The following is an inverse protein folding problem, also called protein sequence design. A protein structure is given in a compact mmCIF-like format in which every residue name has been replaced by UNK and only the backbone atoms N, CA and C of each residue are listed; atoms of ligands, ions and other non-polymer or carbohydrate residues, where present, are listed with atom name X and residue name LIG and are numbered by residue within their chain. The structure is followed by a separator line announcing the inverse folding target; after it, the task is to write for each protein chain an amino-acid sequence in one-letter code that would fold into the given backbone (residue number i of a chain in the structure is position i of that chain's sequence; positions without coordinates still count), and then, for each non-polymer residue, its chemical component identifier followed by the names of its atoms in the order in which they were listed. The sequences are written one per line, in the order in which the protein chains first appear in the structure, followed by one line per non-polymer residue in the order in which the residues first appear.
data_IF_735070971762
#
_entry.id   IF_735070971762
#
_cell.length_a   1.000
_cell.length_b   1.000
_cell.length_c   1.000
_cell.angle_alpha   90.00
_cell.angle_beta   90.00
_cell.angle_gamma   90.00
#
_symmetry.space_group_name_H-M   'P 1'
#
loop_
_entity.id
_entity.type
_entity.pdbx_description
1 polymer ?
#
# COMPACT_ATOMS: atom_id res chain seq x y z
N UNK A 1 -11.83 -30.70 32.63
CA UNK A 1 -10.55 -29.45 33.29
C UNK A 1 -9.51 -29.76 32.00
N UNK A 2 -9.75 -28.54 30.99
CA UNK A 2 -8.40 -28.37 29.90
C UNK A 2 -7.54 -27.91 30.74
N UNK A 3 -6.49 -28.80 30.51
CA UNK A 3 -4.59 -27.70 30.96
C UNK A 3 -4.53 -26.61 30.64
N UNK A 4 -3.22 -25.86 31.20
CA UNK A 4 -2.78 -25.10 30.18
C UNK A 4 -2.13 -25.23 28.74
N UNK A 5 -2.41 -24.92 28.00
CA UNK A 5 -2.04 -25.56 26.38
C UNK A 5 -0.20 -24.78 26.58
N UNK A 6 0.65 -25.91 26.58
CA UNK A 6 2.04 -25.31 26.25
C UNK A 6 2.27 -25.14 25.01
N UNK A 7 3.35 -23.84 25.03
CA UNK A 7 3.96 -24.02 23.19
C UNK A 7 4.15 -25.30 22.05
N UNK A 8 4.25 -26.24 22.52
CA UNK A 8 4.81 -27.35 22.10
C UNK A 8 3.41 -27.59 21.15
N UNK A 9 2.27 -27.50 21.55
CA UNK A 9 1.02 -28.14 21.02
C UNK A 9 1.01 -27.35 19.40
N UNK A 10 1.04 -26.05 19.77
CA UNK A 10 0.69 -25.51 18.34
C UNK A 10 1.57 -25.41 17.30
N UNK A 11 3.36 -25.74 17.98
CA UNK A 11 4.15 -25.66 16.77
C UNK A 11 4.18 -27.32 16.29
N UNK A 12 3.46 -28.45 17.26
CA UNK A 12 3.10 -29.84 16.67
C UNK A 12 2.47 -29.98 15.59
N UNK A 13 1.42 -28.52 15.69
CA UNK A 13 0.35 -28.66 14.78
C UNK A 13 0.67 -28.34 13.51
N UNK A 14 1.53 -27.08 13.24
CA UNK A 14 2.51 -26.46 12.55
C UNK A 14 3.32 -27.58 11.91
N UNK A 15 3.83 -27.97 12.22
CA UNK A 15 4.86 -29.44 11.75
C UNK A 15 4.08 -30.20 11.03
N UNK A 16 3.29 -30.83 11.55
CA UNK A 16 2.05 -32.00 10.95
C UNK A 16 1.54 -30.67 9.53
N UNK A 17 1.15 -30.17 9.63
CA UNK A 17 0.88 -29.84 8.17
C UNK A 17 1.98 -29.43 7.51
N UNK A 18 3.14 -29.15 7.49
CA UNK A 18 4.87 -29.06 7.02
C UNK A 18 4.99 -30.30 6.62
N UNK A 19 4.90 -31.27 7.16
CA UNK A 19 5.08 -33.00 6.76
C UNK A 19 4.24 -33.07 5.53
N UNK A 20 2.97 -32.87 6.04
CA UNK A 20 1.66 -32.75 4.58
C UNK A 20 2.39 -32.79 3.56
N UNK A 21 2.92 -31.14 3.71
CA UNK A 21 2.78 -30.60 2.51
C UNK A 21 4.69 -31.38 1.34
N UNK A 22 5.29 -31.97 2.54
CA UNK A 22 6.33 -32.43 2.12
C UNK A 22 6.19 -33.98 1.15
N UNK A 23 4.99 -34.66 2.06
CA UNK A 23 4.31 -35.56 0.96
C UNK A 23 3.21 -35.20 -0.07
N UNK A 24 3.18 -33.78 -0.64
CA UNK A 24 2.31 -33.49 -2.00
C UNK A 24 0.85 -33.56 -1.35
N UNK A 25 1.03 -34.14 0.17
CA UNK A 25 -0.63 -33.79 0.71
C UNK A 25 -1.03 -32.30 1.38
N UNK A 26 -1.59 -31.88 -0.12
CA UNK A 26 -2.16 -29.95 0.43
C UNK A 26 -3.65 -30.37 1.03
N UNK A 27 -4.64 -30.58 0.95
CA UNK A 27 -5.81 -30.77 0.88
C UNK A 27 -5.53 -31.17 3.11
N UNK A 28 -4.75 -32.23 3.67
CA UNK A 28 -4.27 -32.69 5.03
C UNK A 28 -3.50 -31.49 5.40
N UNK A 29 -2.23 -30.94 4.92
CA UNK A 29 -1.71 -29.65 5.44
C UNK A 29 -3.05 -28.88 5.53
N UNK A 30 -3.35 -28.28 4.84
CA UNK A 30 -4.76 -27.14 4.98
C UNK A 30 -5.77 -27.43 5.66
N UNK A 31 -6.34 -29.20 6.44
CA UNK A 31 -6.49 -29.34 7.36
C UNK A 31 -6.15 -28.82 8.71
N UNK A 32 -4.96 -29.71 8.79
CA UNK A 32 -4.25 -29.60 9.53
C UNK A 32 -3.36 -27.37 10.17
N UNK A 33 -3.95 -26.88 9.41
CA UNK A 33 -3.65 -24.77 9.64
C UNK A 33 -4.90 -24.84 9.95
N UNK A 34 -5.84 -25.31 9.72
CA UNK A 34 -7.06 -24.29 9.94
C UNK A 34 -7.48 -25.05 11.05
N UNK A 35 -7.37 -26.05 11.58
CA UNK A 35 -6.96 -26.82 13.14
C UNK A 35 -6.45 -26.07 13.76
N UNK A 36 -4.97 -25.54 13.35
CA UNK A 36 -4.38 -24.89 14.37
C UNK A 36 -5.10 -23.25 14.28
N UNK A 37 -5.64 -22.75 13.66
CA UNK A 37 -5.65 -21.55 13.31
C UNK A 37 -6.83 -21.40 14.48
N UNK A 38 -8.14 -22.48 14.38
CA UNK A 38 -9.15 -22.42 15.14
C UNK A 38 -8.97 -22.55 16.91
N UNK A 39 -7.82 -23.12 16.87
CA UNK A 39 -7.59 -23.92 18.33
C UNK A 39 -7.14 -22.07 18.87
N UNK A 40 -5.90 -22.12 18.01
CA UNK A 40 -4.84 -20.65 18.22
C UNK A 40 -5.16 -19.57 17.72
N UNK A 41 -6.21 -18.86 17.59
CA UNK A 41 -6.64 -17.68 16.69
C UNK A 41 -5.83 -16.47 17.29
N UNK A 42 -5.32 -16.00 18.06
CA UNK A 42 -4.17 -15.23 18.28
C UNK A 42 -2.57 -15.73 18.73
N UNK A 43 -2.53 -16.58 18.11
CA UNK A 43 -1.09 -16.80 17.91
C UNK A 43 -0.39 -16.86 16.39
N UNK A 44 0.33 -15.33 16.57
CA UNK A 44 1.08 -14.97 15.39
C UNK A 44 1.83 -16.24 14.75
N UNK A 45 2.46 -17.41 15.37
CA UNK A 45 3.44 -18.01 14.88
C UNK A 45 2.73 -19.20 13.92
N UNK A 46 1.39 -18.78 14.27
CA UNK A 46 0.39 -20.44 13.47
C UNK A 46 -0.41 -19.51 12.57
N UNK A 47 -0.27 -18.10 12.47
CA UNK A 47 -0.91 -17.56 11.68
C UNK A 47 -0.07 -17.09 10.52
N UNK A 48 1.04 -16.83 10.65
CA UNK A 48 2.22 -16.29 9.97
C UNK A 48 2.41 -17.57 9.37
N UNK A 49 2.44 -18.57 9.85
CA UNK A 49 3.23 -20.06 8.80
C UNK A 49 1.67 -20.01 8.11
N UNK A 50 0.19 -20.20 8.32
CA UNK A 50 -0.71 -20.47 7.39
C UNK A 50 -0.58 -19.54 6.11
N UNK A 51 0.20 -18.73 6.41
CA UNK A 51 0.64 -16.79 5.48
C UNK A 51 1.76 -17.82 4.46
N UNK A 52 2.84 -18.20 5.07
CA UNK A 52 3.68 -18.49 4.37
C UNK A 52 3.16 -19.90 3.29
N UNK A 53 2.73 -20.65 3.72
CA UNK A 53 2.21 -21.55 3.24
C UNK A 53 1.56 -21.56 1.98
N UNK A 54 0.52 -20.49 1.97
CA UNK A 54 -0.32 -19.76 0.68
C UNK A 54 0.33 -19.13 -0.22
N UNK A 55 1.47 -18.15 0.58
CA UNK A 55 2.40 -17.86 -0.41
C UNK A 55 3.56 -18.41 -1.21
N UNK A 56 3.45 -19.26 -0.56
CA UNK A 56 4.63 -20.61 -1.22
C UNK A 56 3.94 -21.13 -2.05
N UNK A 57 3.08 -21.48 -2.27
CA UNK A 57 1.99 -22.15 -2.99
C UNK A 57 1.30 -21.31 -4.15
N UNK A 58 1.64 -19.95 -4.69
CA UNK A 58 1.48 -19.26 -5.16
C UNK A 58 0.13 -19.07 -5.21
N UNK A 59 -0.53 -18.83 -3.99
CA UNK A 59 -2.15 -18.78 -3.63
C UNK A 59 -2.15 -17.24 -3.38
N UNK A 60 -2.43 -16.25 -4.42
CA UNK A 60 -2.02 -14.88 -4.04
C UNK A 60 -3.18 -14.53 -2.99
N UNK A 61 -4.58 -14.69 -3.66
CA UNK A 61 -5.76 -14.38 -2.58
C UNK A 61 -5.90 -14.85 -1.24
N UNK A 62 -5.51 -16.30 -1.21
CA UNK A 62 -5.39 -16.74 0.15
C UNK A 62 -4.34 -16.33 1.14
N UNK A 63 -3.31 -15.89 0.57
CA UNK A 63 -1.80 -14.95 1.38
C UNK A 63 -2.36 -13.94 1.53
N UNK A 64 -3.03 -13.11 0.45
CA UNK A 64 -3.30 -11.80 1.17
C UNK A 64 -4.13 -11.76 2.15
N UNK A 65 -5.26 -11.99 2.27
CA UNK A 65 -6.31 -12.50 3.43
C UNK A 65 -6.04 -12.76 4.19
N UNK A 66 -4.86 -13.48 4.69
CA UNK A 66 -4.31 -13.94 5.78
C UNK A 66 -3.28 -13.00 6.03
N UNK A 67 -2.49 -12.13 5.09
CA UNK A 67 -1.55 -11.03 5.70
C UNK A 67 -2.60 -9.85 6.18
N UNK A 68 -4.02 -9.63 5.62
CA UNK A 68 -4.55 -8.42 6.18
C UNK A 68 -5.09 -9.01 7.48
N UNK A 69 -5.30 -10.00 7.74
CA UNK A 69 -6.11 -10.71 9.25
C UNK A 69 -5.23 -10.53 10.49
N UNK A 70 -3.67 -11.32 9.52
CA UNK A 70 -2.63 -10.84 10.43
C UNK A 70 -2.15 -9.28 10.90
N UNK A 71 -2.23 -8.39 10.01
CA UNK A 71 -1.74 -6.98 10.22
C UNK A 71 -2.87 -6.58 10.88
N UNK A 72 -4.11 -6.37 11.15
CA UNK A 72 -4.88 -6.00 11.97
C UNK A 72 -5.39 -6.71 13.65
N UNK A 73 -4.52 -7.84 13.74
CA UNK A 73 -4.65 -8.37 14.64
C UNK A 73 -3.28 -8.41 15.49
N UNK A 74 -2.30 -8.78 14.90
CA UNK A 74 -0.37 -8.00 15.52
C UNK A 74 -0.09 -7.18 14.56
N UNK A 75 0.01 -6.05 14.76
CA UNK A 75 0.42 -4.86 14.17
C UNK A 75 1.74 -4.75 14.86
N UNK A 76 2.14 -4.99 15.80
CA UNK A 76 3.63 -4.94 16.70
C UNK A 76 4.39 -6.09 16.38
N UNK A 77 3.97 -6.75 15.93
CA UNK A 77 5.21 -8.12 15.24
C UNK A 77 5.78 -7.74 14.38
N UNK A 78 7.38 -8.01 14.15
CA UNK A 78 8.38 -7.46 13.62
C UNK A 78 8.40 -8.15 11.95
N UNK A 79 8.08 -9.45 12.23
CA UNK A 79 8.38 -10.19 11.33
C UNK A 79 7.29 -9.59 9.97
N UNK A 80 6.05 -9.39 10.58
CA UNK A 80 5.09 -8.64 9.26
C UNK A 80 5.58 -7.69 8.67
N UNK A 81 6.14 -6.42 9.28
CA UNK A 81 6.99 -5.68 8.75
C UNK A 81 8.05 -5.28 7.52
N UNK A 82 9.24 -6.88 8.14
CA UNK A 82 9.97 -7.22 7.40
C UNK A 82 9.65 -7.55 5.70
N UNK A 83 8.42 -7.76 6.13
CA UNK A 83 7.90 -8.46 4.73
C UNK A 83 7.07 -7.12 3.61
N UNK A 84 6.59 -6.00 4.85
CA UNK A 84 6.40 -4.84 3.96
C UNK A 84 7.36 -3.89 3.60
N UNK A 85 8.54 -4.09 4.51
CA UNK A 85 9.45 -3.27 4.16
C UNK A 85 10.38 -3.69 2.64
N UNK A 86 10.64 -4.98 2.61
CA UNK A 86 10.45 -5.63 1.15
C UNK A 86 9.42 -5.42 -0.13
N UNK A 87 8.68 -5.19 0.23
CA UNK A 87 7.72 -4.44 -0.88
C UNK A 87 7.31 -3.28 -0.93
N UNK A 88 8.11 -1.97 0.06
CA UNK A 88 8.29 -1.05 -0.23
C UNK A 88 9.92 -0.85 -0.66
N UNK A 89 10.86 -1.41 -0.73
CA UNK A 89 11.84 -1.12 -0.76
C UNK A 89 12.37 -2.11 -2.67
N UNK A 90 11.12 -2.42 -2.81
CA UNK A 90 10.87 -3.04 -3.80
C UNK A 90 10.31 -2.34 -5.17
N UNK A 91 9.56 -1.09 -4.47
CA UNK A 91 8.67 -0.18 -4.93
C UNK A 91 9.72 0.91 -5.30
N UNK A 92 10.44 1.28 -4.36
CA UNK A 92 11.88 2.35 -4.51
C UNK A 92 12.60 1.80 -5.23
N UNK A 93 13.10 0.52 -5.35
CA UNK A 93 14.13 0.54 -7.00
C UNK A 93 13.80 0.00 -8.08
N UNK A 94 14.05 1.05 -8.88
CA UNK A 94 14.12 0.95 -10.53
C UNK A 94 14.28 -0.35 -11.54
N UNK A 95 14.72 -1.03 -10.82
CA UNK A 95 15.02 -2.35 -11.12
C UNK A 95 14.68 -3.67 -10.66
N UNK A 96 13.62 -4.38 -11.84
CA UNK A 96 12.67 -5.49 -11.90
C UNK A 96 13.77 -6.62 -10.96
N UNK A 97 13.79 -6.84 -9.82
CA UNK A 97 14.64 -8.29 -9.17
C UNK A 97 13.39 -9.18 -9.66
N UNK A 98 13.93 -10.03 -9.82
CA UNK A 98 13.44 -11.87 -10.12
C UNK A 98 11.78 -11.93 -9.38
N UNK A 99 11.84 -11.51 -7.93
CA UNK A 99 10.58 -11.50 -7.39
C UNK A 99 9.39 -9.72 -7.58
N UNK A 100 9.63 -8.78 -8.34
CA UNK A 100 8.65 -7.73 -8.78
C UNK A 100 8.19 -8.39 -10.20
N UNK A 101 8.94 -9.74 -10.58
CA UNK A 101 8.16 -10.48 -11.83
C UNK A 101 6.85 -10.76 -10.81
N UNK A 102 7.05 -11.23 -9.81
CA UNK A 102 5.30 -11.54 -9.21
C UNK A 102 3.93 -11.38 -9.38
N UNK A 103 4.31 -9.80 -9.36
CA UNK A 103 3.24 -8.77 -9.81
C UNK A 103 3.17 -8.21 -11.01
N UNK A 104 4.14 -8.58 -11.78
CA UNK A 104 4.29 -8.22 -13.31
C UNK A 104 3.42 -9.78 -14.33
N UNK A 105 3.81 -10.97 -13.70
CA UNK A 105 3.45 -12.43 -14.26
C UNK A 105 1.86 -12.73 -14.09
N UNK A 106 0.92 -12.10 -14.60
CA UNK A 106 -0.20 -12.73 -14.57
C UNK A 106 -1.41 -11.84 -15.71
N UNK A 107 -0.85 -11.64 -16.50
CA UNK A 107 -1.71 -11.72 -18.05
C UNK A 107 -2.28 -12.40 -18.87
N UNK A 108 -2.45 -13.35 -18.29
CA UNK A 108 -2.69 -14.87 -19.16
C UNK A 108 -2.91 -16.09 -18.94
N UNK A 109 -3.97 -16.37 -17.58
CA UNK A 109 -4.61 -17.65 -17.58
C UNK A 109 -5.89 -17.42 -17.44
N UNK A 110 -6.78 -17.29 -18.63
CA UNK A 110 -8.38 -18.14 -18.20
C UNK A 110 -8.68 -19.62 -18.08
N UNK A 111 -8.69 -20.20 -17.55
CA UNK A 111 -9.80 -21.48 -17.09
C UNK A 111 -10.99 -21.12 -16.55
N UNK A 112 -12.25 -21.64 -17.10
CA UNK A 112 -13.56 -21.81 -16.90
C UNK A 112 -13.64 -23.02 -15.77
N UNK A 113 -14.04 -23.17 -14.56
CA UNK A 113 -14.46 -24.27 -14.25
C UNK A 113 -15.23 -23.96 -12.96
N UNK A 114 -16.42 -24.83 -13.19
CA UNK A 114 -17.92 -24.54 -11.93
C UNK A 114 -17.60 -25.77 -11.21
N UNK A 115 -17.00 -25.88 -10.03
CA UNK A 115 -18.12 -26.56 -8.81
C UNK A 115 -18.84 -25.74 -7.93
N UNK A 116 -20.07 -26.10 -7.76
CA UNK A 116 -20.99 -25.95 -6.77
C UNK A 116 -20.63 -26.94 -5.65
N UNK A 117 -21.01 -26.28 -4.32
CA UNK A 117 -21.04 -26.58 -2.76
C UNK A 117 -20.73 -25.73 -1.34
N UNK A 118 -22.10 -25.57 -1.16
CA UNK A 118 -23.23 -25.57 0.02
C UNK A 118 -23.77 -24.14 0.19
N UNK A 119 -25.08 -23.80 0.40
CA UNK A 119 -25.65 -22.97 0.64
C UNK A 119 -25.67 -22.32 2.12
N UNK A 120 -25.33 -21.50 2.31
CA UNK A 120 -26.09 -20.58 3.22
C UNK A 120 -25.40 -18.58 3.32
N UNK A 121 -26.67 -17.86 3.46
CA UNK A 121 -25.68 -16.19 3.27
C UNK A 121 -25.43 -16.37 1.57
N UNK A 122 -26.06 -15.16 0.77
CA UNK A 122 -25.87 -14.62 -0.56
C UNK A 122 -24.60 -14.14 -0.58
N UNK A 123 -22.95 -15.36 -0.19
CA UNK A 123 -22.27 -14.59 -0.46
C UNK A 123 -22.00 -14.01 -2.17
N UNK A 124 -22.20 -12.87 -1.97
CA UNK A 124 -21.62 -11.92 -3.45
C UNK A 124 -19.95 -12.71 -3.77
N UNK A 125 -20.18 -13.36 -4.31
CA UNK A 125 -18.76 -13.99 -5.45
C UNK A 125 -18.38 -12.35 -5.80
N UNK A 126 -17.62 -11.61 -5.49
CA UNK A 126 -17.27 -10.42 -5.77
C UNK A 126 -16.26 -11.00 -7.01
N UNK A 127 -16.38 -10.92 -8.31
CA UNK A 127 -15.35 -10.93 -9.37
C UNK A 127 -14.42 -10.45 -9.05
N UNK A 128 -13.11 -11.20 -8.94
CA UNK A 128 -11.58 -10.97 -9.06
C UNK A 128 -11.32 -10.18 -10.05
N UNK A 129 -11.86 -8.74 -9.90
CA UNK A 129 -11.17 -8.05 -11.17
C UNK A 129 -9.64 -7.45 -10.88
N UNK A 130 -8.92 -6.60 -11.67
CA UNK A 130 -7.95 -6.18 -11.71
C UNK A 130 -8.27 -4.49 -10.57
N UNK A 131 -9.39 -4.45 -10.62
CA UNK A 131 -9.72 -3.81 -10.11
C UNK A 131 -9.88 -3.19 -9.03
N UNK A 132 -10.46 -5.21 -8.36
CA UNK A 132 -10.95 -5.11 -6.72
C UNK A 132 -9.79 -5.63 -6.44
N UNK A 133 -8.79 -6.23 -6.98
CA UNK A 133 -7.45 -6.74 -6.37
C UNK A 133 -5.96 -5.36 -5.90
N UNK A 134 -6.60 -4.56 -6.94
CA UNK A 134 -6.42 -2.89 -7.04
C UNK A 134 -6.99 -2.01 -5.79
N UNK A 135 -7.92 -2.19 -5.45
CA UNK A 135 -8.89 -1.83 -4.24
C UNK A 135 -8.09 -1.76 -3.10
N UNK A 136 -8.26 -3.69 -3.27
CA UNK A 136 -7.36 -4.60 -1.79
C UNK A 136 -6.33 -3.88 -1.54
N UNK A 137 -5.08 -3.93 -2.53
CA UNK A 137 -3.80 -3.63 -2.33
C UNK A 137 -3.87 -2.08 -1.82
N UNK A 138 -4.28 -1.30 -2.47
CA UNK A 138 -4.65 0.35 -1.83
C UNK A 138 -4.66 0.78 -0.73
N UNK A 139 -6.35 -0.16 -0.53
CA UNK A 139 -6.68 -0.37 1.12
C UNK A 139 -6.02 -0.86 1.93
N UNK A 140 -4.75 -1.79 1.98
CA UNK A 140 -3.46 -2.21 2.49
C UNK A 140 -2.28 -1.00 2.97
N UNK A 141 -2.39 -0.79 1.96
CA UNK A 141 -1.15 0.28 2.02
C UNK A 141 -1.29 1.66 2.25
N UNK A 142 -2.92 2.14 2.53
CA UNK A 142 -3.38 3.55 3.48
C UNK A 142 -2.72 3.04 4.68
N UNK A 143 -3.70 2.14 5.12
CA UNK A 143 -3.83 1.31 6.45
C UNK A 143 -2.23 1.45 7.01
N UNK A 144 -1.49 0.64 6.44
CA UNK A 144 -0.23 0.52 6.49
C UNK A 144 0.93 1.96 7.04
N UNK A 145 0.21 2.81 5.63
CA UNK A 145 0.87 4.34 6.23
C UNK A 145 -0.11 5.08 7.38
N UNK A 146 -1.17 5.06 7.35
CA UNK A 146 -1.59 6.06 8.66
C UNK A 146 -1.17 5.56 10.12
N UNK A 147 -0.90 4.26 10.02
CA UNK A 147 -0.25 3.20 11.27
C UNK A 147 1.46 4.14 11.58
N UNK A 148 2.04 3.79 10.41
CA UNK A 148 3.47 4.38 10.14
C UNK A 148 3.65 5.69 10.62
N UNK A 149 2.62 6.68 9.95
CA UNK A 149 2.43 7.85 10.33
C UNK A 149 2.74 8.38 11.64
N UNK A 150 1.78 7.52 12.42
CA UNK A 150 1.75 7.81 14.20
C UNK A 150 2.80 7.36 15.10
N UNK A 151 4.16 6.70 14.32
CA UNK A 151 5.37 6.16 15.16
C UNK A 151 6.39 6.89 14.63
N UNK A 152 6.47 7.45 13.52
CA UNK A 152 7.48 7.82 12.66
C UNK A 152 8.51 9.31 13.37
N UNK A 153 9.73 9.08 12.78
CA UNK A 153 10.03 10.71 13.51
C UNK A 153 10.15 11.74 11.85
N UNK A 154 10.36 13.06 11.82
CA UNK A 154 9.71 13.42 11.29
C UNK A 154 10.00 14.07 10.06
N UNK A 155 11.78 13.36 9.44
CA UNK A 155 12.35 13.19 8.20
C UNK A 155 11.22 12.15 7.22
N UNK A 156 11.49 10.94 7.89
CA UNK A 156 10.91 9.67 6.94
C UNK A 156 9.26 10.03 7.34
N UNK A 157 8.56 10.57 7.58
CA UNK A 157 7.16 10.85 7.46
C UNK A 157 7.01 11.44 6.19
N UNK A 158 8.19 12.10 6.14
CA UNK A 158 8.10 13.22 4.46
C UNK A 158 7.88 12.67 3.30
N UNK A 159 8.68 11.35 3.51
CA UNK A 159 8.24 10.34 2.26
C UNK A 159 6.94 9.82 2.24
N UNK A 160 6.69 9.27 3.10
CA UNK A 160 5.08 8.46 3.16
C UNK A 160 4.01 9.50 2.99
N UNK A 161 4.40 10.62 3.40
CA UNK A 161 2.98 11.33 3.07
C UNK A 161 3.00 11.58 1.74
N UNK A 162 4.00 11.89 0.70
CA UNK A 162 4.34 11.73 -0.82
C UNK A 162 3.43 10.70 -1.35
N UNK A 163 3.81 9.63 -0.42
CA UNK A 163 2.59 8.04 -0.88
C UNK A 163 1.78 8.08 -0.46
N UNK A 164 1.02 8.38 0.58
CA UNK A 164 0.29 8.56 1.03
C UNK A 164 -0.89 8.91 0.32
N UNK A 165 -0.44 10.44 -0.14
CA UNK A 165 -1.05 11.63 -0.79
C UNK A 165 -1.56 10.60 -2.24
N UNK A 166 -0.93 10.01 -2.99
CA UNK A 166 -1.25 9.40 -4.14
C UNK A 166 -2.37 8.40 -3.83
N UNK A 167 -2.08 7.60 -2.75
CA UNK A 167 -3.10 6.77 -2.81
C UNK A 167 -4.38 6.89 -2.19
N UNK A 168 -4.68 8.04 -1.41
CA UNK A 168 -5.79 8.74 -1.11
C UNK A 168 -6.71 9.03 -1.51
N UNK A 169 -6.19 9.58 -3.32
CA UNK A 169 -6.99 9.69 -4.35
C UNK A 169 -7.86 8.32 -4.73
N UNK A 170 -7.67 7.33 -4.77
CA UNK A 170 -8.39 6.62 -4.94
C UNK A 170 -9.71 5.92 -4.31
N UNK A 171 -9.84 6.37 -3.20
CA UNK A 171 -10.96 6.30 -2.33
C UNK A 171 -11.53 7.47 -2.11
N UNK A 172 -11.65 9.05 -3.08
CA UNK A 172 -11.53 9.79 -2.82
C UNK A 172 -13.64 10.18 -2.82
N UNK A 173 -14.25 10.71 -1.85
CA UNK A 173 -13.82 11.20 -1.20
C UNK A 173 -13.74 10.50 0.97
N UNK A 174 -13.81 9.37 0.55
CA UNK A 174 -14.03 8.67 1.84
C UNK A 174 -12.74 8.95 2.59
N UNK A 175 -11.47 9.12 2.23
CA UNK A 175 -10.17 9.37 2.67
C UNK A 175 -9.86 10.84 3.09
N UNK A 176 -11.09 12.07 3.13
CA UNK A 176 -10.67 13.19 2.88
C UNK A 176 -10.38 13.68 4.35
N UNK A 177 -10.75 12.97 5.67
CA UNK A 177 -10.35 13.36 6.93
C UNK A 177 -9.27 12.68 7.32
N UNK A 178 -8.52 12.02 6.68
CA UNK A 178 -6.86 11.61 6.27
C UNK A 178 -6.03 12.70 6.17
N UNK A 179 -6.36 12.97 4.59
CA UNK A 179 -5.78 14.02 4.09
C UNK A 179 -5.77 15.62 4.72
N UNK A 180 -6.60 15.60 5.27
CA UNK A 180 -6.44 16.87 6.21
C UNK A 180 -5.59 16.55 7.51
N UNK A 181 -5.72 15.83 7.78
CA UNK A 181 -5.11 15.51 9.35
C UNK A 181 -3.38 15.19 8.58
N UNK A 182 -3.30 14.99 7.47
CA UNK A 182 -1.94 14.68 7.10
C UNK A 182 -1.05 16.28 6.35
N UNK A 183 -2.60 17.16 5.76
CA UNK A 183 -1.88 18.52 5.70
C UNK A 183 -1.50 19.23 6.95
N UNK A 184 -2.35 19.24 8.08
CA UNK A 184 -2.10 19.76 9.25
C UNK A 184 -0.27 19.15 9.86
N UNK A 185 0.23 17.64 9.56
CA UNK A 185 1.63 17.46 9.70
C UNK A 185 2.65 18.07 9.10
N UNK A 186 1.72 18.03 7.48
CA UNK A 186 2.68 18.78 6.64
C UNK A 186 3.39 20.50 6.83
N UNK A 187 2.09 20.84 7.27
CA UNK A 187 2.12 22.43 7.98
C UNK A 187 3.05 22.90 9.21
N UNK A 188 3.36 21.47 10.05
CA UNK A 188 4.00 21.59 11.20
C UNK A 188 5.13 20.94 10.79
N UNK A 189 5.18 20.12 9.88
CA UNK A 189 6.70 20.01 9.57
C UNK A 189 7.27 21.42 8.54
N UNK A 190 6.76 22.16 8.09
CA UNK A 190 7.23 23.20 7.51
C UNK A 190 7.35 22.90 6.32
N UNK A 191 6.84 22.09 5.50
CA UNK A 191 5.94 22.03 3.98
C UNK A 191 6.68 20.63 3.74
N UNK A 192 6.37 20.20 2.78
CA UNK A 192 6.83 19.19 1.73
C UNK A 192 7.85 19.01 0.24
N UNK A 193 8.61 18.38 -0.19
CA UNK A 193 9.09 18.51 -0.96
C UNK A 193 8.54 16.86 -1.98
N UNK A 194 8.10 16.96 -2.81
CA UNK A 194 7.61 15.50 -3.60
C UNK A 194 7.68 16.24 -5.14
N UNK A 195 8.54 15.85 -5.80
CA UNK A 195 8.94 16.05 -7.06
C UNK A 195 8.44 15.82 -8.05
N UNK A 196 7.43 14.17 -7.88
CA UNK A 196 6.45 13.55 -9.05
C UNK A 196 5.38 13.92 -8.87
N UNK A 197 4.99 15.58 -7.96
CA UNK A 197 3.58 15.47 -7.59
C UNK A 197 3.08 15.84 -8.85
N UNK A 198 3.07 16.61 -9.86
CA UNK A 198 2.60 16.54 -11.29
C UNK A 198 2.17 15.59 -12.09
N UNK A 199 3.03 14.45 -11.81
CA UNK A 199 3.15 12.90 -12.34
C UNK A 199 1.93 12.35 -12.17
N UNK A 200 1.20 12.36 -10.66
CA UNK A 200 0.18 11.43 -9.93
C UNK A 200 -0.76 11.81 -9.29
N UNK A 201 -0.98 13.13 -8.88
CA UNK A 201 -2.01 13.99 -8.27
C UNK A 201 -2.51 14.80 -8.77
N UNK A 202 -3.63 14.45 -9.25
CA UNK A 202 -5.00 14.98 -10.58
C UNK A 202 -6.08 15.28 -9.41
N UNK A 203 -6.46 14.98 -8.33
CA UNK A 203 -7.74 15.06 -7.46
C UNK A 203 -7.37 16.78 -7.66
N UNK A 204 -9.02 17.36 -7.66
CA UNK A 204 -9.22 18.82 -7.85
C UNK A 204 -9.17 19.66 -6.75
N UNK A 205 -10.03 18.68 -5.67
CA UNK A 205 -9.76 19.08 -4.43
C UNK A 205 -8.51 19.51 -3.49
N UNK A 206 -7.49 18.11 -3.48
CA UNK A 206 -6.52 17.81 -3.05
C UNK A 206 -5.34 19.02 -3.70
N UNK A 207 -5.88 19.22 -5.22
CA UNK A 207 -4.85 20.61 -5.77
C UNK A 207 -5.42 22.00 -5.30
N UNK A 208 -6.60 22.19 -5.37
CA UNK A 208 -6.83 23.67 -4.23
C UNK A 208 -6.46 23.73 -3.40
N UNK A 209 -6.12 22.33 -2.21
CA UNK A 209 -5.48 22.58 -1.22
C UNK A 209 -3.98 22.78 -1.02
N UNK A 210 -3.38 22.08 -2.20
CA UNK A 210 -1.82 22.73 -1.94
C UNK A 210 -1.88 24.16 -2.94
N UNK A 211 -2.33 24.61 -3.60
CA UNK A 211 -2.45 25.55 -4.25
C UNK A 211 -2.63 26.78 -2.98
N UNK A 212 -3.84 26.37 -2.17
CA UNK A 212 -3.70 27.41 -1.16
C UNK A 212 -2.21 27.58 -0.32
N UNK A 213 -1.94 26.64 0.08
CA UNK A 213 -0.78 26.23 0.75
C UNK A 213 0.45 26.94 0.49
N UNK A 214 0.40 26.94 -0.96
CA UNK A 214 1.63 27.66 -1.66
C UNK A 214 1.02 29.11 -1.85
N UNK A 215 0.54 29.34 -1.78
CA UNK A 215 -0.07 31.07 -1.96
C UNK A 215 0.13 31.61 -0.64
N UNK A 216 -0.08 31.17 0.19
CA UNK A 216 0.55 31.40 2.00
C UNK A 216 1.60 31.73 2.00
N UNK A 217 2.57 31.05 1.62
CA UNK A 217 4.08 31.22 1.23
C UNK A 217 5.22 30.94 2.60
N UNK A 218 4.23 30.46 3.50
CA UNK A 218 5.15 30.03 4.56
C UNK A 218 5.84 28.78 4.56
N UNK A 219 5.37 28.07 3.99
CA UNK A 219 6.05 26.49 3.85
C UNK A 219 6.59 26.36 2.37
N UNK A 220 7.61 25.30 2.98
CA UNK A 220 8.30 25.29 1.81
C UNK A 220 8.09 23.97 0.92
N UNK A 221 7.38 24.39 -0.16
CA UNK A 221 6.88 23.38 -0.77
C UNK A 221 7.39 23.25 -2.37
N UNK A 222 8.23 21.73 -2.65
CA UNK A 222 8.65 21.85 -3.56
C UNK A 222 8.36 20.56 -4.36
N UNK A 223 7.60 20.85 -5.51
CA UNK A 223 6.87 20.53 -6.07
C UNK A 223 7.28 19.85 -7.41
N UNK A 224 8.11 21.35 -8.08
CA UNK A 224 8.99 21.29 -9.40
C UNK A 224 9.72 20.61 -9.29
N UNK A 225 10.02 19.56 -10.65
CA UNK A 225 11.13 18.41 -11.25
C UNK A 225 11.91 19.59 -11.46
N UNK A 226 13.53 18.68 -10.71
CA UNK A 226 14.64 19.39 -10.75
C UNK A 226 15.21 20.47 -12.21
N UNK A 227 14.80 20.17 -13.40
CA UNK A 227 15.10 20.23 -14.64
C UNK A 227 14.27 21.74 -14.29
N UNK A 228 13.18 21.65 -14.36
CA UNK A 228 12.83 23.76 -14.19
C UNK A 228 13.34 24.50 -14.09
N UNK A 229 14.14 24.53 -12.83
CA UNK A 229 15.48 25.01 -12.33
C UNK A 229 16.59 25.45 -12.92
N UNK A 230 17.04 24.58 -13.99
CA UNK A 230 18.29 23.99 -13.88
C UNK A 230 18.83 24.75 -15.48
N UNK A 231 17.92 24.91 -16.30
CA UNK A 231 17.85 25.92 -17.64
C UNK A 231 17.85 27.07 -17.80
N UNK A 232 17.85 27.38 -16.23
CA UNK A 232 18.08 29.35 -16.51
C UNK A 232 19.14 29.64 -15.40
N UNK A 233 20.39 29.30 -15.58
CA UNK A 233 21.58 29.62 -14.39
C UNK A 233 22.48 30.78 -15.45
N UNK A 234 21.37 31.59 -16.53
CA UNK A 234 22.41 32.76 -17.04
C UNK A 234 21.46 33.71 -16.95
N UNK A 235 21.91 34.15 -15.88
CA UNK A 235 22.28 36.23 -14.95
C UNK A 235 21.06 36.43 -14.85
N UNK A 236 20.24 36.70 -13.90
CA UNK A 236 19.02 37.76 -13.53
C UNK A 236 19.50 37.27 -11.97
N UNK A 237 19.97 38.40 -11.60
CA UNK A 237 19.60 38.79 -9.86
C UNK A 237 17.93 39.59 -9.21
N UNK A 238 17.23 39.57 -10.10
CA UNK A 238 15.79 40.58 -9.98
C UNK A 238 14.79 39.69 -10.39
N UNK A 239 13.99 39.01 -9.79
CA UNK A 239 13.19 38.32 -10.22
C UNK A 239 12.73 36.87 -10.06
N UNK A 240 13.69 36.18 -9.58
CA UNK A 240 13.92 34.51 -9.32
C UNK A 240 13.05 34.45 -8.64
N UNK A 241 12.50 34.34 -7.65
CA UNK A 241 11.20 34.38 -7.03
C UNK A 241 9.52 34.29 -7.61
N UNK A 242 9.96 35.21 -8.32
CA UNK A 242 8.18 35.70 -9.26
C UNK A 242 8.38 34.26 -10.04
N UNK A 243 9.30 33.93 -11.15
CA UNK A 243 9.50 32.74 -12.21
C UNK A 243 9.06 31.52 -11.49
N UNK A 244 9.59 31.16 -10.43
CA UNK A 244 9.64 30.40 -9.42
C UNK A 244 7.27 30.52 -9.38
N UNK A 245 7.56 31.09 -8.95
CA UNK A 245 5.54 30.92 -8.52
C UNK A 245 5.19 31.10 -9.55
N UNK A 246 5.48 31.50 -10.74
CA UNK A 246 4.84 31.89 -12.59
C UNK A 246 4.40 30.12 -12.85
N UNK A 247 5.71 29.42 -13.16
CA UNK A 247 6.42 28.23 -13.10
C UNK A 247 5.00 27.18 -12.06
N UNK A 248 5.15 27.46 -11.22
CA UNK A 248 4.34 26.71 -10.12
C UNK A 248 2.67 26.43 -10.67
N UNK A 249 2.35 27.73 -10.74
CA UNK A 249 0.60 28.56 -11.15
C UNK A 249 0.84 27.55 -13.06
N UNK A 250 1.54 27.70 -13.51
CA UNK A 250 1.54 27.04 -14.72
C UNK A 250 1.06 25.81 -14.80
N UNK A 251 2.33 25.12 -13.74
CA UNK A 251 2.19 23.28 -13.69
C UNK A 251 0.86 23.28 -12.81
N UNK A 252 0.03 24.20 -12.22
CA UNK A 252 -1.46 23.86 -11.28
C UNK A 252 -2.40 23.80 -12.60
N UNK A 253 -2.31 24.92 -13.41
CA UNK A 253 -3.23 25.39 -14.25
C UNK A 253 -3.54 23.88 -15.02
N UNK A 254 -1.94 23.09 -15.92
CA UNK A 254 -1.80 22.00 -16.30
C UNK A 254 -1.99 20.77 -15.63
N UNK A 255 -2.01 20.67 -14.32
CA UNK A 255 -2.51 19.92 -14.14
C UNK A 255 -4.25 19.52 -13.57
N UNK A 256 -4.80 20.57 -13.21
CA UNK A 256 -6.34 21.00 -13.21
C UNK A 256 -6.66 20.33 -14.22
N UNK A 257 -6.15 20.91 -15.62
CA UNK A 257 -6.58 19.99 -16.70
C UNK A 257 -6.86 18.43 -16.99
N UNK A 258 -6.31 17.80 -16.05
CA UNK A 258 -6.30 16.03 -15.73
C UNK A 258 -7.20 15.99 -14.61
N UNK A 259 -7.87 16.64 -13.86
CA UNK A 259 -8.34 16.25 -13.33
C UNK A 259 -9.75 15.14 -13.29
N UNK A 260 -10.18 15.39 -14.73
CA UNK A 260 -11.08 14.71 -15.04
C UNK A 260 -10.10 12.74 -15.42
N UNK A 261 -9.03 12.58 -15.47
CA UNK A 261 -8.69 11.46 -15.81
C UNK A 261 -8.68 10.54 -14.47
N UNK A 262 -8.85 9.21 -14.89
CA UNK A 262 -8.84 7.92 -14.02
C UNK A 262 -7.50 7.66 -13.10
N UNK A 263 -7.93 7.47 -11.74
CA UNK A 263 -6.40 7.32 -11.32
C UNK A 263 -6.01 6.03 -11.41
N UNK A 264 -7.05 5.20 -11.52
CA UNK A 264 -6.36 3.60 -11.52
C UNK A 264 -5.12 3.84 -12.44
N UNK A 265 -4.82 3.76 -13.78
CA UNK A 265 -4.04 4.06 -14.55
C UNK A 265 -2.53 4.85 -13.98
N UNK A 266 -2.56 6.31 -12.94
CA UNK A 266 -1.58 6.33 -12.63
C UNK A 266 -1.08 5.65 -11.41
N UNK A 267 -2.19 4.87 -10.54
CA UNK A 267 -1.47 4.01 -9.75
C UNK A 267 -0.98 2.68 -9.95
N UNK A 268 -1.36 2.28 -11.20
CA UNK A 268 -0.82 1.36 -11.75
C UNK A 268 1.10 1.44 -12.04
N UNK A 269 0.94 2.46 -12.58
CA UNK A 269 2.50 3.36 -12.93
C UNK A 269 3.45 3.57 -11.95
N UNK A 270 2.74 4.14 -10.48
CA UNK A 270 3.51 4.11 -9.36
C UNK A 270 3.91 3.61 -8.43
#
# INVERSE_FOLDING_TARGET
MAGPVTHSTAEWLVDRAKDSLKQDKFYEAKSWLLTAKTLYPRNFFIQHEAYNIERNARRVKEAADLFCEMFEQFPDESPLWKDIFHIIGALENDKPDVKGEFLKGNSGCYRKGRMRLKQEQPLRLIPCTESEVLSFCIRLLITCFKLRISQESRTSISNLFRHLIVLLQYDWPREETTFYEMLEKIRANGGLTYRSFFDYVVNIDMLEEFAHMNNEGILKLDFLPKSSSATRARTVTRGVNKGVKEDFRSAMEKQVMRSDESIEPLLKGF
#
